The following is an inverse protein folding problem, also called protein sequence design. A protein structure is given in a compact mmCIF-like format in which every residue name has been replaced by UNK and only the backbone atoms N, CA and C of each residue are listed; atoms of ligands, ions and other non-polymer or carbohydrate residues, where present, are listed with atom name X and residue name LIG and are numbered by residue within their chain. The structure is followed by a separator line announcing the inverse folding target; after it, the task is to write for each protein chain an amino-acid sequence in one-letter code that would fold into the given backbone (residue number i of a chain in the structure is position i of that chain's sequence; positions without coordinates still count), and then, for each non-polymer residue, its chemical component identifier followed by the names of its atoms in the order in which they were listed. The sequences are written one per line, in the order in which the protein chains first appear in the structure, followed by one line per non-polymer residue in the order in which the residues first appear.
data_IF_742593586574
#
_entry.id   IF_742593586574
#
_cell.length_a   1.000
_cell.length_b   1.000
_cell.length_c   1.000
_cell.angle_alpha   90.00
_cell.angle_beta   90.00
_cell.angle_gamma   90.00
#
_symmetry.space_group_name_H-M   'P 1'
#
loop_
_entity.id
_entity.type
_entity.pdbx_description
1 polymer ?
#
# COMPACT_ATOMS: atom_id res chain seq x y z
N UNK A 1 -0.01 -16.20 13.11
CA UNK A 1 0.29 -15.06 12.20
C UNK A 1 1.12 -13.68 14.15
N UNK A 2 1.93 -13.57 14.08
CA UNK A 2 2.20 -12.81 15.11
C UNK A 2 2.00 -11.14 14.98
N UNK A 3 1.20 -10.76 15.28
CA UNK A 3 1.50 -9.28 15.43
C UNK A 3 2.10 -8.53 16.51
N UNK A 4 2.84 -6.96 16.20
CA UNK A 4 3.28 -6.46 17.20
C UNK A 4 2.73 -5.05 16.66
N UNK A 5 1.60 -4.51 17.87
CA UNK A 5 1.90 -3.10 18.16
C UNK A 5 3.19 -2.65 18.74
N UNK A 6 3.17 -1.29 17.91
CA UNK A 6 4.56 -0.34 18.28
C UNK A 6 5.50 -0.72 17.29
N UNK A 7 5.71 -1.56 16.03
CA UNK A 7 6.34 -1.81 15.35
C UNK A 7 7.01 -0.65 14.62
N UNK A 8 6.43 0.20 14.42
CA UNK A 8 6.66 1.62 13.84
C UNK A 8 8.06 2.28 14.93
N UNK A 9 7.19 2.38 16.15
CA UNK A 9 8.22 3.27 16.96
C UNK A 9 9.44 2.20 17.43
N UNK A 10 9.08 0.92 17.51
CA UNK A 10 10.81 0.08 17.42
C UNK A 10 11.48 -0.22 16.50
N UNK A 11 11.35 0.51 14.92
CA UNK A 11 12.15 0.67 13.77
C UNK A 11 12.55 1.83 13.96
N UNK A 12 11.98 3.30 14.66
CA UNK A 12 12.34 4.09 14.91
C UNK A 12 13.45 4.47 15.75
N UNK A 13 13.39 3.49 16.76
CA UNK A 13 14.53 3.79 17.52
C UNK A 13 15.49 2.88 17.48
N UNK A 14 15.28 2.11 16.59
CA UNK A 14 16.52 1.00 16.02
C UNK A 14 17.29 2.36 15.22
N UNK A 15 16.57 2.90 14.21
CA UNK A 15 16.99 3.76 13.38
C UNK A 15 17.87 4.73 13.79
N UNK A 16 17.24 5.62 14.91
CA UNK A 16 17.61 6.15 15.88
C UNK A 16 19.37 5.82 16.67
N UNK A 17 19.43 4.85 17.17
CA UNK A 17 20.19 4.34 17.95
C UNK A 17 21.43 4.18 16.42
N UNK A 18 21.32 3.64 15.32
CA UNK A 18 22.13 3.18 14.48
C UNK A 18 22.88 4.51 13.91
N UNK A 19 22.01 5.73 14.28
CA UNK A 19 22.98 7.07 13.77
C UNK A 19 21.92 7.29 12.36
N UNK A 20 21.12 6.69 11.81
CA UNK A 20 20.25 6.93 10.60
C UNK A 20 19.84 8.05 10.46
N UNK A 21 18.49 7.86 11.43
CA UNK A 21 17.50 8.95 11.89
C UNK A 21 18.07 9.88 13.19
N UNK A 22 18.16 11.47 12.91
CA UNK A 22 17.92 12.30 13.89
C UNK A 22 17.18 12.32 14.84
N UNK A 23 17.33 13.02 15.88
CA UNK A 23 15.93 13.74 17.02
C UNK A 23 16.23 15.15 16.59
N UNK A 24 15.11 15.99 17.03
CA UNK A 24 15.23 17.64 16.91
C UNK A 24 15.12 18.39 18.13
N UNK A 25 16.00 19.06 18.59
CA UNK A 25 15.74 19.91 19.82
C UNK A 25 14.51 20.50 20.00
N UNK A 26 14.68 21.67 20.97
CA UNK A 26 13.18 22.62 20.79
C UNK A 26 13.68 24.22 19.83
N UNK A 27 14.94 23.83 19.19
CA UNK A 27 15.66 24.84 18.88
C UNK A 27 15.76 24.38 16.96
N UNK A 28 15.06 23.21 16.53
CA UNK A 28 15.06 22.64 15.44
C UNK A 28 16.39 21.63 15.14
N UNK A 29 17.61 21.64 16.12
CA UNK A 29 18.76 21.11 15.40
C UNK A 29 18.72 20.17 15.90
N UNK A 30 19.21 19.22 14.92
CA UNK A 30 19.28 17.97 14.50
C UNK A 30 20.31 17.22 15.59
N UNK A 31 19.94 16.22 16.04
CA UNK A 31 21.19 15.69 16.89
C UNK A 31 20.70 13.78 16.81
N UNK A 32 22.17 12.95 16.67
CA UNK A 32 22.31 11.85 16.06
C UNK A 32 22.60 11.09 17.22
N UNK A 33 22.30 9.87 17.71
CA UNK A 33 22.88 8.70 18.66
C UNK A 33 24.19 8.45 18.36
N UNK A 34 24.86 8.06 17.14
CA UNK A 34 25.55 7.62 16.83
C UNK A 34 26.63 7.72 15.49
N UNK A 35 27.49 7.62 15.33
CA UNK A 35 27.65 7.37 13.76
C UNK A 35 27.69 6.55 13.22
N UNK A 36 26.78 6.06 12.36
CA UNK A 36 26.30 5.09 11.35
C UNK A 36 27.55 4.50 11.06
N UNK A 37 27.54 2.91 11.47
CA UNK A 37 28.67 1.78 10.96
C UNK A 37 28.33 1.87 9.64
N UNK A 38 27.99 1.61 8.39
CA UNK A 38 27.78 1.50 7.20
C UNK A 38 28.03 2.40 6.49
N UNK A 39 28.82 3.37 6.77
CA UNK A 39 29.73 4.61 6.57
C UNK A 39 31.06 5.11 6.32
N UNK A 40 31.50 4.94 5.34
CA UNK A 40 32.89 4.69 5.45
C UNK A 40 33.65 6.02 6.04
N UNK A 41 32.71 7.34 5.37
CA UNK A 41 32.89 8.84 5.78
C UNK A 41 32.08 8.93 6.71
N UNK A 42 31.65 9.98 7.55
CA UNK A 42 31.33 10.48 8.75
C UNK A 42 30.80 11.85 8.05
N UNK A 43 29.19 11.37 7.68
CA UNK A 43 29.06 12.96 7.23
C UNK A 43 29.71 14.32 7.99
N UNK A 44 30.49 15.28 8.03
CA UNK A 44 31.44 16.29 8.41
C UNK A 44 30.10 17.06 8.99
N UNK A 45 30.36 17.71 9.87
CA UNK A 45 28.92 18.76 10.86
C UNK A 45 28.36 18.02 11.41
N UNK A 46 27.78 16.28 11.53
CA UNK A 46 26.71 16.32 12.75
C UNK A 46 27.18 16.76 13.84
N UNK A 47 26.10 16.65 14.47
CA UNK A 47 25.95 16.95 16.21
C UNK A 47 25.48 15.76 16.63
N UNK A 48 26.07 15.26 17.51
CA UNK A 48 25.97 14.02 18.46
C UNK A 48 25.16 13.99 19.56
N UNK A 49 23.99 13.39 20.30
CA UNK A 49 23.93 13.97 21.70
C UNK A 49 25.01 13.23 22.69
N UNK A 50 24.99 14.41 23.56
CA UNK A 50 26.23 13.86 24.70
C UNK A 50 25.61 12.75 25.43
N UNK A 51 26.74 12.41 26.01
CA UNK A 51 26.68 11.23 27.07
C UNK A 51 25.66 10.82 27.98
N UNK A 52 25.56 11.56 28.71
CA UNK A 52 24.17 11.86 29.55
C UNK A 52 23.28 11.81 29.47
N UNK A 53 22.50 12.65 27.78
CA UNK A 53 21.02 12.22 26.90
C UNK A 53 20.71 10.87 26.15
N UNK A 54 22.01 10.35 26.37
CA UNK A 54 21.83 8.75 25.53
C UNK A 54 21.90 7.86 26.75
N UNK A 55 22.33 8.17 27.75
CA UNK A 55 21.92 7.21 29.76
C UNK A 55 20.34 7.55 29.74
N UNK A 56 20.29 8.86 29.93
CA UNK A 56 18.80 9.03 29.71
C UNK A 56 17.62 8.33 28.76
N UNK A 57 18.03 8.82 27.21
CA UNK A 57 17.58 7.91 26.35
C UNK A 57 16.97 5.97 26.75
N UNK A 58 18.08 6.02 27.33
CA UNK A 58 18.64 4.06 27.77
C UNK A 58 17.54 3.64 28.67
N UNK A 59 17.49 4.73 29.39
CA UNK A 59 16.45 4.38 30.78
C UNK A 59 14.52 4.42 30.15
N UNK A 60 14.71 4.85 29.72
CA UNK A 60 13.39 5.26 28.99
C UNK A 60 12.73 3.78 28.10
N UNK A 61 11.21 3.59 29.01
CA UNK A 61 10.95 2.10 28.23
C UNK A 61 9.44 2.91 27.75
N UNK A 62 9.11 1.94 26.77
CA UNK A 62 7.58 2.13 25.87
C UNK A 62 6.64 0.96 26.09
N UNK A 63 5.54 0.78 25.91
CA UNK A 63 5.02 -0.56 25.82
C UNK A 63 4.90 -0.99 24.74
N UNK A 64 4.92 -2.13 24.15
CA UNK A 64 4.72 -3.14 23.30
C UNK A 64 3.72 -3.90 23.13
N UNK A 65 2.93 -4.34 22.65
CA UNK A 65 1.74 -5.30 22.42
C UNK A 65 2.51 -6.61 21.52
N UNK A 66 2.60 -7.84 21.79
CA UNK A 66 2.12 -9.00 20.75
C UNK A 66 1.41 -9.38 20.86
N UNK A 67 0.40 -9.85 19.72
CA UNK A 67 -0.30 -10.68 19.41
C UNK A 67 -0.56 -11.96 18.92
N UNK A 68 -0.43 -13.01 19.73
CA UNK A 68 -0.44 -14.11 19.19
C UNK A 68 -1.70 -14.79 18.62
N UNK A 69 -1.69 -15.67 17.11
CA UNK A 69 -2.55 -16.64 16.83
C UNK A 69 -4.11 -15.46 16.68
N UNK A 70 -3.79 -13.79 15.60
CA UNK A 70 -4.71 -13.50 15.31
C UNK A 70 -5.38 -13.96 14.07
N UNK A 71 -6.58 -13.21 13.57
CA UNK A 71 -6.87 -13.99 12.44
C UNK A 71 -6.72 -13.07 11.64
N UNK A 72 -6.41 -13.07 10.17
CA UNK A 72 -6.15 -11.97 9.10
C UNK A 72 -7.10 -10.47 9.22
N UNK A 73 -8.46 -10.78 9.50
CA UNK A 73 -9.51 -9.86 9.71
C UNK A 73 -9.20 -9.23 11.23
N UNK A 74 -8.97 -9.54 12.12
CA UNK A 74 -8.30 -9.14 13.54
C UNK A 74 -7.26 -8.22 13.52
N UNK A 75 -6.22 -8.86 12.51
CA UNK A 75 -4.98 -8.13 12.61
C UNK A 75 -5.43 -6.68 11.67
N UNK A 76 -6.43 -7.06 10.09
CA UNK A 76 -6.96 -5.84 8.99
C UNK A 76 -7.68 -4.41 10.62
N UNK A 77 -8.67 -5.41 11.39
CA UNK A 77 -9.12 -4.38 12.42
C UNK A 77 -8.37 -3.48 13.21
N UNK A 78 -6.89 -4.03 13.86
CA UNK A 78 -6.17 -3.22 14.61
C UNK A 78 -5.24 -2.40 13.93
N UNK A 79 -4.57 -3.06 12.66
CA UNK A 79 -4.33 -2.06 11.47
C UNK A 79 -5.18 -0.59 11.66
N UNK A 80 -6.21 -0.82 11.37
CA UNK A 80 -6.90 0.16 10.84
C UNK A 80 -7.12 1.25 12.16
N UNK A 81 -7.48 0.60 14.28
CA UNK A 81 -7.26 1.45 14.72
C UNK A 81 -5.59 1.97 15.27
N UNK A 82 -4.73 1.48 14.53
CA UNK A 82 -3.59 2.07 15.09
C UNK A 82 -2.65 2.94 14.20
N UNK A 83 -3.76 3.32 13.36
CA UNK A 83 -3.49 4.69 11.88
C UNK A 83 -4.42 6.18 12.67
N UNK A 84 -4.61 6.10 14.43
CA UNK A 84 -5.35 7.18 14.89
C UNK A 84 -6.60 7.03 14.31
N UNK A 85 -7.54 6.31 13.81
CA UNK A 85 -9.02 6.45 13.73
C UNK A 85 -8.81 6.81 12.46
N UNK A 86 -8.06 6.87 10.93
CA UNK A 86 -8.25 7.12 9.85
C UNK A 86 -8.44 5.71 9.03
N UNK A 87 -9.51 5.27 8.51
CA UNK A 87 -10.02 3.90 8.56
C UNK A 87 -9.10 4.05 7.19
N UNK A 88 -8.57 2.56 6.67
CA UNK A 88 -7.84 2.44 5.69
C UNK A 88 -8.73 2.99 4.32
N UNK A 89 -8.14 3.70 3.33
CA UNK A 89 -8.82 3.96 2.12
C UNK A 89 -9.22 2.68 0.89
N UNK A 90 -10.30 3.09 0.57
CA UNK A 90 -11.06 1.74 0.12
C UNK A 90 -10.04 1.20 -1.05
N UNK A 91 -8.85 1.67 -1.00
CA UNK A 91 -7.71 1.26 -2.06
C UNK A 91 -7.00 0.26 -1.21
N UNK A 92 -6.44 1.05 0.26
CA UNK A 92 -5.86 -0.19 1.27
C UNK A 92 -6.69 -1.53 1.62
N UNK A 93 -7.93 -1.01 1.83
CA UNK A 93 -8.88 -2.27 1.99
C UNK A 93 -8.98 -3.47 0.88
N UNK A 94 -8.73 -3.06 -0.21
CA UNK A 94 -9.09 -3.91 -1.45
C UNK A 94 -7.74 -4.22 -1.19
N UNK A 95 -6.59 -3.97 -1.55
CA UNK A 95 -5.32 -4.22 -1.40
C UNK A 95 -4.94 -5.50 -0.19
N UNK A 96 -5.19 -5.66 1.14
CA UNK A 96 -5.12 -6.52 2.05
C UNK A 96 -5.83 -7.76 2.04
N UNK A 97 -7.21 -7.49 1.38
CA UNK A 97 -7.89 -8.47 1.21
C UNK A 97 -7.09 -9.61 -0.47
N UNK A 98 -6.68 -10.74 0.09
CA UNK A 98 -5.99 -11.60 -0.77
C UNK A 98 -7.63 -12.36 -0.79
N UNK A 99 -7.65 -12.08 -2.56
CA UNK A 99 -8.69 -12.64 -2.94
C UNK A 99 -8.13 -12.28 -4.69
N UNK A 100 -8.30 -13.48 -5.60
CA UNK A 100 -8.22 -13.60 -6.87
C UNK A 100 -7.73 -12.73 -7.63
N UNK A 101 -9.01 -11.68 -7.59
CA UNK A 101 -9.05 -10.36 -8.27
C UNK A 101 -8.07 -9.49 -7.96
N UNK A 102 -7.59 -9.18 -6.58
CA UNK A 102 -6.63 -8.86 -5.69
C UNK A 102 -5.29 -9.05 -6.62
N UNK A 103 -4.93 -10.14 -6.32
CA UNK A 103 -3.77 -10.65 -6.64
C UNK A 103 -3.31 -10.72 -7.89
N UNK A 104 -4.98 -10.74 -9.05
CA UNK A 104 -4.25 -10.44 -10.27
C UNK A 104 -4.53 -8.99 -10.66
N UNK A 105 -4.85 -8.02 -10.17
CA UNK A 105 -4.31 -6.70 -10.38
C UNK A 105 -2.49 -6.20 -9.60
N UNK A 106 -2.13 -7.05 -8.64
CA UNK A 106 -0.96 -6.50 -8.18
C UNK A 106 0.23 -7.42 -8.74
N UNK A 107 -0.57 -8.23 -10.08
CA UNK A 107 0.23 -8.94 -11.20
C UNK A 107 0.63 -7.86 -11.77
N UNK A 108 -0.59 -7.28 -12.32
CA UNK A 108 -0.70 -6.05 -13.65
C UNK A 108 0.21 -5.01 -12.83
N UNK A 109 0.10 -4.75 -12.36
CA UNK A 109 1.09 -3.26 -11.67
C UNK A 109 2.53 -3.34 -11.43
N UNK A 110 2.74 -4.90 -11.72
CA UNK A 110 4.42 -5.28 -11.46
C UNK A 110 4.46 -5.65 -13.16
N UNK A 111 3.49 -5.99 -13.76
CA UNK A 111 3.64 -6.26 -15.58
C UNK A 111 3.40 -4.78 -16.49
N UNK A 112 3.16 -3.88 -15.61
CA UNK A 112 2.46 -2.83 -16.52
C UNK A 112 2.87 -1.75 -16.09
N UNK A 113 3.96 -1.54 -15.84
CA UNK A 113 4.63 0.07 -14.74
C UNK A 113 4.27 1.34 -15.95
N UNK A 114 4.40 1.24 -17.46
CA UNK A 114 4.45 2.50 -18.11
C UNK A 114 3.01 2.50 -18.18
N UNK A 115 2.14 1.68 -18.55
CA UNK A 115 0.66 2.07 -18.38
C UNK A 115 0.08 2.51 -17.11
N UNK A 116 0.71 2.40 -15.47
CA UNK A 116 0.43 2.56 -14.71
C UNK A 116 1.05 4.16 -13.80
N UNK A 117 1.91 4.45 -14.96
CA UNK A 117 2.91 5.83 -14.57
C UNK A 117 1.90 6.37 -15.57
N UNK A 118 1.47 6.20 -16.68
CA UNK A 118 -0.02 6.97 -16.85
C UNK A 118 -0.92 7.42 -16.22
N UNK A 119 -1.32 6.99 -15.26
CA UNK A 119 -2.48 7.09 -14.00
C UNK A 119 -1.96 7.89 -13.06
N UNK A 120 -2.48 8.90 -12.79
CA UNK A 120 -2.10 10.01 -11.92
C UNK A 120 -1.84 9.52 -10.39
N UNK A 121 -1.06 9.68 -10.14
CA UNK A 121 -0.27 9.18 -8.51
C UNK A 121 -0.78 9.70 -7.56
N UNK A 122 -1.59 9.19 -7.21
CA UNK A 122 -1.71 9.38 -5.44
C UNK A 122 -1.82 7.85 -4.86
N UNK A 123 -1.05 7.73 -3.27
CA UNK A 123 -0.65 6.54 -2.76
C UNK A 123 -2.33 5.92 -3.13
N UNK A 124 -2.13 4.58 -3.45
CA UNK A 124 -3.42 3.28 -3.42
C UNK A 124 -4.37 3.31 -5.00
N UNK A 125 -4.23 4.77 -5.63
CA UNK A 125 -4.99 4.98 -7.11
C UNK A 125 -4.65 3.92 -8.15
N UNK A 126 -3.43 3.23 -8.09
CA UNK A 126 -2.89 2.77 -8.95
C UNK A 126 -3.45 1.15 -8.83
N UNK A 127 -3.88 0.68 -8.17
CA UNK A 127 -4.52 -0.47 -7.73
C UNK A 127 -6.09 0.03 -7.97
N UNK A 128 -6.90 0.56 -7.63
CA UNK A 128 -8.24 0.94 -8.05
C UNK A 128 -8.61 1.08 -9.35
N UNK A 129 -7.35 2.07 -9.91
CA UNK A 129 -7.44 2.10 -11.32
C UNK A 129 -7.44 0.91 -12.28
N UNK A 130 -6.63 -0.18 -11.89
CA UNK A 130 -6.57 -1.60 -12.65
C UNK A 130 -7.89 -2.05 -12.44
N UNK A 131 -8.31 -2.23 -11.15
CA UNK A 131 -9.33 -2.89 -10.53
C UNK A 131 -10.54 -1.99 -11.48
N UNK A 132 -10.37 -1.15 -11.14
CA UNK A 132 -11.91 0.02 -12.02
C UNK A 132 -11.66 -0.75 -13.70
N UNK A 133 -10.44 -0.24 -14.37
CA UNK A 133 -10.96 -1.16 -15.70
C UNK A 133 -10.98 -2.59 -15.64
N UNK A 134 -10.79 -3.62 -15.10
CA UNK A 134 -11.11 -4.47 -14.57
C UNK A 134 -12.92 -4.90 -15.20
N UNK A 135 -12.98 -3.80 -13.80
CA UNK A 135 -14.73 -3.93 -13.97
C UNK A 135 -14.75 -3.19 -15.26
N UNK A 136 -14.44 -1.82 -15.53
CA UNK A 136 -15.19 -1.43 -17.47
C UNK A 136 -15.15 -2.75 -18.70
N UNK A 137 -13.85 -3.32 -18.56
CA UNK A 137 -13.70 -4.24 -19.35
C UNK A 137 -15.06 -5.59 -18.77
N UNK A 138 -15.58 -6.19 -18.26
CA UNK A 138 -16.05 -6.92 -17.73
C UNK A 138 -17.69 -6.50 -17.95
N UNK A 139 -17.96 -5.00 -17.54
CA UNK A 139 -19.17 -4.54 -18.18
C UNK A 139 -19.35 -4.27 -19.47
N UNK A 140 -18.57 -3.61 -19.95
CA UNK A 140 -18.44 -3.75 -21.62
C UNK A 140 -18.69 -4.74 -22.74
N UNK A 141 -18.22 -6.04 -21.96
CA UNK A 141 -18.80 -7.43 -22.44
C UNK A 141 -20.08 -7.69 -21.96
N UNK A 142 -21.07 -7.76 -21.02
CA UNK A 142 -21.92 -7.75 -20.30
C UNK A 142 -23.30 -7.07 -21.19
N UNK A 143 -22.63 -5.46 -21.43
CA UNK A 143 -23.08 -4.67 -22.60
C UNK A 143 -23.40 -4.83 -24.14
N UNK A 144 -22.60 -5.62 -24.48
CA UNK A 144 -22.23 -6.16 -25.73
C UNK A 144 -23.45 -7.20 -25.88
N UNK A 145 -23.71 -7.62 -24.51
CA UNK A 145 -24.78 -8.80 -24.54
C UNK A 145 -26.41 -8.74 -24.28
N UNK A 146 -26.36 -7.19 -23.95
CA UNK A 146 -27.29 -6.21 -23.87
C UNK A 146 -27.81 -5.01 -24.24
N UNK A 147 -28.19 -4.99 -25.43
CA UNK A 147 -28.23 -3.81 -25.85
C UNK A 147 -28.87 -2.36 -25.58
N UNK A 148 -30.39 -3.02 -24.39
CA UNK A 148 -30.98 -2.33 -24.00
C UNK A 148 -30.29 -1.36 -22.84
N UNK A 149 -29.47 -1.47 -22.43
CA UNK A 149 -29.12 -0.76 -21.46
C UNK A 149 -28.23 0.20 -21.43
N UNK A 150 -28.74 1.69 -20.85
CA UNK A 150 -27.89 2.93 -21.27
C UNK A 150 -26.49 2.92 -20.72
N UNK A 151 -26.05 3.46 -21.88
CA UNK A 151 -23.95 3.21 -21.97
C UNK A 151 -23.51 4.63 -20.55
N UNK A 152 -24.06 4.49 -19.38
CA UNK A 152 -23.34 5.30 -18.69
C UNK A 152 -22.46 4.48 -17.58
N UNK A 153 -22.02 3.98 -17.67
CA UNK A 153 -21.15 3.15 -16.77
C UNK A 153 -19.76 4.23 -16.54
N UNK A 154 -19.71 4.75 -15.09
CA UNK A 154 -18.63 5.89 -14.93
C UNK A 154 -18.11 4.92 -13.38
N UNK A 155 -17.30 3.88 -14.20
CA UNK A 155 -16.18 3.25 -12.61
C UNK A 155 -15.95 4.25 -11.67
N UNK A 156 -16.54 4.41 -10.62
CA UNK A 156 -15.94 4.89 -9.95
C UNK A 156 -15.72 3.59 -8.36
N UNK A 157 -14.79 4.51 -7.58
CA UNK A 157 -14.47 3.03 -6.47
C UNK A 157 -15.39 2.78 -5.38
N UNK A 158 -16.54 4.05 -5.42
CA UNK A 158 -17.87 3.48 -4.69
C UNK A 158 -18.58 2.34 -5.22
N UNK A 159 -18.58 1.90 -6.27
CA UNK A 159 -19.33 1.02 -7.57
C UNK A 159 -18.47 -0.53 -7.41
N UNK A 160 -16.67 -0.21 -7.26
CA UNK A 160 -16.47 -1.18 -6.48
C UNK A 160 -16.76 -2.00 -5.25
N UNK A 161 -16.85 -1.75 -4.16
CA UNK A 161 -17.45 -1.93 -3.11
C UNK A 161 -18.44 -2.25 -3.08
N UNK A 162 -19.29 -1.81 -3.59
CA UNK A 162 -20.95 -2.16 -3.98
C UNK A 162 -21.32 -3.31 -4.74
N UNK A 163 -20.78 -3.79 -5.73
CA UNK A 163 -21.12 -4.23 -7.10
C UNK A 163 -20.15 -5.42 -7.24
N UNK A 164 -18.61 -5.05 -7.25
CA UNK A 164 -17.73 -6.17 -7.21
C UNK A 164 -17.41 -7.26 -6.11
N UNK A 165 -17.75 -6.27 -4.73
CA UNK A 165 -17.68 -7.58 -3.81
C UNK A 165 -19.02 -8.22 -3.31
N UNK A 166 -20.23 -7.53 -3.76
CA UNK A 166 -21.43 -8.34 -3.96
C UNK A 166 -21.25 -9.33 -4.89
N UNK A 167 -20.67 -9.08 -5.86
CA UNK A 167 -20.96 -10.22 -6.69
C UNK A 167 -19.95 -11.36 -7.35
N UNK A 168 -18.99 -11.01 -6.42
CA UNK A 168 -18.11 -11.82 -7.10
C UNK A 168 -17.98 -13.40 -7.55
N UNK A 169 -18.76 -13.67 -6.82
CA UNK A 169 -19.06 -14.81 -6.98
C UNK A 169 -19.78 -15.65 -8.35
N UNK A 170 -20.26 -14.20 -9.23
CA UNK A 170 -20.77 -14.21 -10.13
C UNK A 170 -19.91 -13.93 -11.24
N UNK A 171 -18.83 -13.41 -11.04
CA UNK A 171 -17.26 -13.69 -12.36
C UNK A 171 -16.35 -13.84 -11.57
N UNK A 172 -16.01 -15.32 -11.66
CA UNK A 172 -15.11 -15.72 -11.22
C UNK A 172 -13.91 -15.73 -12.14
N UNK A 173 -12.61 -15.64 -11.09
CA UNK A 173 -11.09 -15.08 -11.90
C UNK A 173 -10.65 -16.24 -12.98
N UNK A 174 -11.50 -16.73 -14.03
CA UNK A 174 -10.96 -17.96 -14.48
C UNK A 174 -10.12 -17.61 -15.72
N UNK A 175 -9.18 -18.70 -16.07
CA UNK A 175 -7.82 -18.23 -17.18
C UNK A 175 -8.12 -17.52 -18.26
N UNK A 176 -9.52 -17.61 -18.92
CA UNK A 176 -10.13 -17.10 -19.86
C UNK A 176 -10.10 -15.84 -19.74
N UNK A 177 -10.79 -15.63 -18.49
CA UNK A 177 -11.23 -13.86 -18.46
C UNK A 177 -9.32 -12.98 -17.96
N UNK A 178 -8.41 -13.70 -17.30
CA UNK A 178 -6.98 -13.30 -16.97
C UNK A 178 -6.15 -13.05 -18.80
N UNK A 179 -6.53 -14.05 -19.59
CA UNK A 179 -6.05 -14.23 -20.46
C UNK A 179 -6.26 -12.57 -21.56
N UNK A 180 -7.69 -12.78 -21.86
CA UNK A 180 -8.57 -11.29 -21.90
C UNK A 180 -7.84 -10.18 -21.45
N UNK A 181 -8.23 -9.65 -20.13
CA UNK A 181 -7.36 -8.52 -19.48
C UNK A 181 -6.17 -8.30 -20.16
N UNK A 182 -4.47 -9.84 -20.04
CA UNK A 182 -4.08 -9.52 -20.83
C UNK A 182 -3.81 -8.87 -21.55
N UNK A 183 -4.65 -9.40 -22.89
CA UNK A 183 -4.42 -8.98 -24.01
C UNK A 183 -5.32 -7.02 -24.19
N UNK A 184 -5.79 -6.80 -23.25
CA UNK A 184 -6.04 -5.34 -23.83
C UNK A 184 -5.04 -4.38 -22.63
N UNK A 185 -4.20 -5.01 -21.31
CA UNK A 185 -3.55 -4.19 -20.91
C UNK A 185 -1.96 -4.37 -21.76
N UNK A 186 -1.72 -5.41 -23.08
CA UNK A 186 -0.54 -5.40 -23.77
C UNK A 186 -1.11 -4.37 -24.74
N UNK A 187 -2.04 -4.04 -25.15
CA UNK A 187 -2.66 -2.94 -26.18
C UNK A 187 -2.10 -1.52 -25.49
N UNK A 188 -2.48 -1.33 -24.48
CA UNK A 188 -2.22 0.12 -23.44
C UNK A 188 -0.97 0.17 -23.46
N UNK A 189 -0.14 -1.05 -23.69
CA UNK A 189 0.92 -0.50 -23.28
C UNK A 189 1.96 -0.43 -24.64
N UNK A 190 1.54 -1.16 -25.71
CA UNK A 190 1.92 -0.80 -26.83
C UNK A 190 1.49 0.77 -27.35
N UNK A 191 0.42 0.99 -26.70
CA UNK A 191 0.03 2.53 -27.47
C UNK A 191 0.87 3.51 -26.77
N UNK A 192 1.29 2.99 -24.82
CA UNK A 192 2.03 3.95 -23.84
C UNK A 192 3.46 3.90 -24.70
N UNK A 193 4.02 2.69 -25.59
CA UNK A 193 5.34 2.66 -25.90
C UNK A 193 5.60 3.50 -26.87
N UNK A 194 4.10 4.02 -27.80
CA UNK A 194 4.23 5.19 -29.28
C UNK A 194 4.23 6.12 -28.40
N UNK A 195 4.05 6.53 -27.44
CA UNK A 195 4.37 8.71 -27.08
C UNK A 195 5.54 8.34 -26.51
#
# INVERSE_FOLDING_TARGET
MNCIDGKQRLTSVKHFTEGRTPCHDRYGNRWYFCRPLDTEKAPHGRKYLPAKAKAVFWQKTFLCYEYVGMTDDQEHELFERVQRGNPLTAAEKSQAKKRPWQELARQFEQHFPRAMKLSINSRGAGHNKIISSFVQILERDRGALDPLRPEQFRATSYWFDRWFVAQIHQHPCTADVRDRMKRMFDRYERIARSK
#
